data_IF_426050665100
#
_entry.id   IF_426050665100
#
_cell.length_a   1.000
_cell.length_b   1.000
_cell.length_c   1.000
_cell.angle_alpha   90.00
_cell.angle_beta   90.00
_cell.angle_gamma   90.00
#
_symmetry.space_group_name_H-M   'P 1'
#
loop_
_entity.id
_entity.type
_entity.pdbx_description
1 polymer ?
#
# COMPACT_ATOMS: atom_id res chain seq x y z
N UNK A 1 -5.20 -7.79 15.01
CA UNK A 1 -6.63 -6.91 14.97
C UNK A 1 -6.66 -6.71 16.23
N UNK A 2 -7.54 -8.17 16.94
CA UNK A 2 -8.06 -8.47 18.53
C UNK A 2 -7.17 -7.12 19.33
N UNK A 3 -5.88 -7.24 19.49
CA UNK A 3 -4.83 -6.55 20.66
C UNK A 3 -5.58 -5.19 20.78
N UNK A 4 -5.38 -4.60 19.16
CA UNK A 4 -5.55 -3.25 19.00
C UNK A 4 -6.93 -3.10 19.63
N UNK A 5 -8.26 -3.64 19.38
CA UNK A 5 -9.32 -3.96 20.13
C UNK A 5 -9.37 -3.31 21.63
N UNK A 6 -8.37 -4.49 21.90
CA UNK A 6 -8.12 -4.46 23.52
C UNK A 6 -7.50 -3.39 24.17
N UNK A 7 -6.55 -3.00 23.22
CA UNK A 7 -6.16 -1.94 24.11
C UNK A 7 -6.92 -0.62 23.58
N UNK A 8 -8.16 -0.26 22.96
CA UNK A 8 -8.80 0.72 22.90
C UNK A 8 -8.77 1.55 22.02
N UNK A 9 -7.78 0.46 20.67
CA UNK A 9 -8.02 1.35 19.55
C UNK A 9 -9.02 1.32 18.86
N UNK A 10 -9.32 2.55 18.12
CA UNK A 10 -10.48 2.47 16.85
C UNK A 10 -10.48 2.04 15.19
N UNK A 11 -9.34 1.29 15.53
CA UNK A 11 -8.27 1.08 13.95
C UNK A 11 -6.81 1.10 13.96
N UNK A 12 -6.20 0.01 12.91
CA UNK A 12 -4.97 -0.13 12.58
C UNK A 12 -4.38 0.55 11.66
N UNK A 13 -3.05 0.28 11.46
CA UNK A 13 -2.73 0.70 10.08
C UNK A 13 -0.96 -0.13 9.86
N UNK A 14 -0.85 -0.36 8.45
CA UNK A 14 0.09 -1.28 8.13
C UNK A 14 1.25 -0.75 6.97
N UNK A 15 1.99 -0.42 7.29
CA UNK A 15 2.73 0.14 5.85
C UNK A 15 3.68 -1.36 5.45
N UNK A 16 3.32 -1.54 3.97
CA UNK A 16 4.05 -2.18 3.19
C UNK A 16 5.12 -1.55 2.21
N UNK A 17 6.02 -2.41 1.65
CA UNK A 17 6.46 -2.07 0.20
C UNK A 17 6.17 -2.92 -1.15
N UNK A 18 5.63 -1.70 -1.96
CA UNK A 18 5.30 -2.43 -3.51
C UNK A 18 6.31 -2.28 -4.17
N UNK A 19 6.51 -2.88 -5.28
CA UNK A 19 7.02 -2.30 -6.60
C UNK A 19 6.38 -2.97 -7.99
N UNK A 20 5.86 -2.43 -8.38
CA UNK A 20 4.25 -3.01 -9.21
C UNK A 20 5.38 -3.63 -10.50
N UNK A 21 6.53 -3.11 -11.00
CA UNK A 21 7.67 -3.63 -12.23
C UNK A 21 8.15 -4.94 -11.16
N UNK A 22 7.92 -5.24 -10.26
CA UNK A 22 8.50 -6.85 -9.76
C UNK A 22 7.70 -7.47 -9.14
N UNK A 23 6.57 -7.97 -10.06
CA UNK A 23 5.51 -8.43 -9.31
C UNK A 23 6.19 -9.60 -7.54
N UNK A 24 6.90 -10.42 -7.97
CA UNK A 24 7.39 -11.50 -7.14
C UNK A 24 8.05 -10.49 -5.80
N UNK A 25 8.35 -9.46 -5.84
CA UNK A 25 9.03 -8.51 -4.68
C UNK A 25 8.19 -8.31 -3.45
N UNK A 26 6.37 -8.75 -4.40
CA UNK A 26 5.31 -8.12 -3.83
C UNK A 26 4.32 -8.99 -3.03
N UNK A 27 4.67 -10.62 -3.01
CA UNK A 27 3.91 -11.71 -3.00
C UNK A 27 3.97 -11.54 -1.62
N UNK A 28 4.80 -11.25 -1.04
CA UNK A 28 4.71 -11.64 0.80
C UNK A 28 3.75 -10.61 1.60
N UNK A 29 4.05 -9.69 0.75
CA UNK A 29 3.30 -8.25 1.44
C UNK A 29 1.70 -7.84 0.93
N UNK A 30 1.80 -8.41 0.00
CA UNK A 30 -0.04 -9.02 -0.53
C UNK A 30 -0.60 -9.89 0.33
N UNK A 31 0.19 -10.92 0.40
CA UNK A 31 -0.13 -12.00 1.70
C UNK A 31 -0.92 -11.37 2.80
N UNK A 32 0.22 -10.37 3.44
CA UNK A 32 0.22 -9.81 4.53
C UNK A 32 -1.10 -9.06 4.54
N UNK A 33 -0.90 -7.71 3.50
CA UNK A 33 -2.09 -7.34 3.28
C UNK A 33 -3.56 -8.19 3.43
N UNK A 34 -3.69 -8.82 2.78
CA UNK A 34 -5.09 -10.07 2.69
C UNK A 34 -5.38 -10.57 4.02
N UNK A 35 -4.26 -10.72 4.62
CA UNK A 35 -4.54 -11.40 5.89
C UNK A 35 -4.89 -10.20 7.22
N UNK A 36 -4.36 -8.54 7.06
CA UNK A 36 -4.30 -7.85 7.98
C UNK A 36 -5.65 -7.49 7.70
N UNK A 37 -6.05 -7.16 6.27
CA UNK A 37 -7.76 -6.38 5.84
C UNK A 37 -8.57 -7.79 6.58
N UNK A 38 -8.29 -9.11 6.66
CA UNK A 38 -9.80 -9.42 6.57
C UNK A 38 -9.38 -9.71 8.50
N UNK A 39 -8.15 -9.62 9.31
CA UNK A 39 -8.49 -9.48 10.80
C UNK A 39 -8.96 -8.21 11.17
N UNK A 40 -8.46 -7.41 10.55
CA UNK A 40 -9.33 -6.12 11.17
C UNK A 40 -10.69 -5.98 10.66
N UNK A 41 -11.14 -6.64 9.71
CA UNK A 41 -12.29 -7.04 9.30
C UNK A 41 -13.23 -7.86 9.88
N UNK A 42 -12.70 -9.00 10.53
CA UNK A 42 -12.98 -9.27 11.68
C UNK A 42 -13.37 -8.80 12.98
N UNK A 43 -12.42 -7.96 13.35
CA UNK A 43 -12.59 -7.32 14.57
C UNK A 43 -13.45 -6.07 14.69
N UNK A 44 -14.07 -5.79 13.70
CA UNK A 44 -14.87 -4.29 13.30
C UNK A 44 -14.04 -3.30 13.46
N UNK A 45 -12.96 -3.27 12.82
CA UNK A 45 -12.03 -1.93 13.01
C UNK A 45 -11.67 -1.95 11.63
N UNK A 46 -11.17 -0.59 11.54
CA UNK A 46 -10.67 0.41 9.82
C UNK A 46 -9.32 -0.04 9.57
N UNK A 47 -8.72 -0.20 8.95
CA UNK A 47 -7.38 -0.55 8.67
C UNK A 47 -6.67 0.62 7.82
N UNK A 48 -6.26 1.18 8.08
CA UNK A 48 -5.91 2.03 7.28
C UNK A 48 -3.87 1.34 6.19
N UNK A 49 -4.60 1.39 5.31
CA UNK A 49 -3.19 0.55 4.36
C UNK A 49 -2.37 1.85 3.45
N UNK A 50 -0.98 1.66 4.42
CA UNK A 50 -0.03 2.54 3.66
C UNK A 50 0.57 1.61 2.51
N UNK A 51 1.14 2.04 1.28
CA UNK A 51 2.39 1.60 0.72
C UNK A 51 3.29 2.72 0.49
N UNK A 52 4.38 2.32 0.24
CA UNK A 52 5.57 2.91 -0.13
C UNK A 52 6.59 2.31 -0.93
N UNK A 53 7.02 3.33 -2.27
CA UNK A 53 7.58 2.47 -3.19
C UNK A 53 9.25 2.63 -3.12
N UNK A 54 10.06 2.08 -3.71
CA UNK A 54 11.36 2.37 -3.37
C UNK A 54 12.26 2.64 -5.16
N UNK A 55 13.73 2.88 -5.24
CA UNK A 55 14.50 2.78 -5.99
C UNK A 55 14.89 1.27 -5.78
N UNK A 56 15.08 0.62 -6.99
CA UNK A 56 16.08 -0.77 -6.62
C UNK A 56 17.63 -0.01 -6.71
N UNK A 57 17.73 -1.19 -6.63
CA UNK A 57 19.30 -1.49 -6.79
C UNK A 57 20.05 -1.34 -8.07
N UNK A 58 20.62 -0.87 -8.65
CA UNK A 58 21.14 -0.17 -9.87
C UNK A 58 20.10 0.60 -10.53
N UNK A 59 18.96 0.80 -10.33
CA UNK A 59 18.14 1.77 -11.26
C UNK A 59 18.79 3.05 -10.78
N UNK A 60 18.46 4.34 -11.64
CA UNK A 60 18.92 5.78 -11.87
C UNK A 60 17.64 6.38 -10.95
N UNK A 61 18.42 7.24 -10.12
CA UNK A 61 17.13 8.41 -9.30
C UNK A 61 16.44 8.99 -11.04
N UNK A 62 16.80 9.10 -12.07
CA UNK A 62 15.96 9.66 -12.92
C UNK A 62 14.73 8.78 -13.55
N UNK A 63 15.50 7.21 -13.81
CA UNK A 63 14.47 6.35 -13.70
C UNK A 63 13.52 5.91 -12.97
N UNK A 64 13.85 5.93 -11.62
CA UNK A 64 12.68 5.81 -10.69
C UNK A 64 11.84 7.28 -10.48
N UNK A 65 12.10 8.20 -10.46
CA UNK A 65 11.36 9.69 -10.37
C UNK A 65 10.72 9.23 -11.63
N UNK A 66 10.89 9.30 -12.64
CA UNK A 66 9.88 8.91 -13.71
C UNK A 66 8.77 8.01 -14.04
N UNK A 67 9.44 6.75 -13.08
CA UNK A 67 8.14 5.64 -12.79
C UNK A 67 7.53 6.09 -11.91
N UNK A 68 7.70 7.15 -11.38
CA UNK A 68 6.92 7.13 -9.77
C UNK A 68 5.57 7.32 -9.62
N UNK A 69 5.10 8.13 -10.42
CA UNK A 69 3.87 8.62 -10.96
C UNK A 69 2.75 7.09 -11.22
N UNK A 70 3.56 5.97 -11.88
CA UNK A 70 2.58 5.06 -12.47
C UNK A 70 3.09 3.74 -11.41
N UNK A 71 4.00 3.91 -10.26
CA UNK A 71 4.35 3.08 -9.21
C UNK A 71 3.16 2.89 -8.32
N UNK A 72 3.36 4.28 -7.79
CA UNK A 72 2.08 5.06 -7.14
C UNK A 72 0.40 4.72 -7.54
N UNK A 73 -0.16 4.77 -8.54
CA UNK A 73 -1.23 4.65 -9.40
C UNK A 73 -1.29 2.58 -9.26
N UNK A 74 -0.11 1.88 -9.57
CA UNK A 74 -0.41 0.21 -9.52
C UNK A 74 -0.67 0.41 -8.66
N UNK A 75 0.37 0.49 -7.21
CA UNK A 75 0.61 -0.13 -5.79
C UNK A 75 -0.92 0.56 -5.02
N UNK A 76 -1.42 1.43 -5.47
CA UNK A 76 -3.27 1.96 -5.21
C UNK A 76 -3.80 0.38 -6.05
N UNK A 77 -4.23 0.21 -6.97
CA UNK A 77 -4.95 -0.65 -7.67
C UNK A 77 -4.45 -1.93 -6.80
N UNK A 78 -3.06 -2.27 -6.91
CA UNK A 78 -2.74 -3.65 -5.88
C UNK A 78 -3.27 -3.78 -4.13
N UNK A 79 -3.41 -2.62 -3.88
CA UNK A 79 -4.09 -2.07 -2.67
C UNK A 79 -5.30 -2.52 -2.21
N UNK A 80 -5.90 -1.93 -3.69
CA UNK A 80 -7.64 -1.92 -3.73
C UNK A 80 -8.00 -3.39 -4.00
N UNK A 81 -7.30 -4.07 -4.70
CA UNK A 81 -7.42 -5.66 -5.35
C UNK A 81 -7.51 -6.40 -3.92
N UNK A 82 -6.52 -5.89 -3.03
CA UNK A 82 -6.07 -6.59 -1.61
C UNK A 82 -7.67 -6.44 -0.56
N UNK A 83 -8.46 -5.54 -0.99
CA UNK A 83 -9.48 -5.43 -0.16
C UNK A 83 -9.25 -3.58 0.84
N UNK A 84 -8.43 -3.10 0.65
CA UNK A 84 -8.21 -2.19 1.33
C UNK A 84 -9.42 -1.16 1.28
N UNK A 85 -10.02 -0.27 2.01
CA UNK A 85 -10.77 0.61 2.60
C UNK A 85 -10.42 2.22 2.57
N UNK A 86 -9.26 2.65 3.20
CA UNK A 86 -8.67 3.90 3.34
C UNK A 86 -7.36 3.38 2.93
N UNK A 87 -6.63 4.36 2.26
CA UNK A 87 -5.34 4.23 1.40
C UNK A 87 -4.70 5.47 2.15
N UNK A 88 -3.52 5.30 2.46
CA UNK A 88 -2.44 6.54 2.88
C UNK A 88 -1.30 5.96 1.75
N UNK A 89 -1.18 7.38 0.66
CA UNK A 89 -0.40 6.90 -0.27
C UNK A 89 0.88 8.09 -0.92
N UNK A 90 1.79 7.62 -1.47
CA UNK A 90 3.03 8.78 -1.80
C UNK A 90 2.07 9.86 -2.65
N UNK A 91 2.58 11.32 -2.58
CA UNK A 91 1.93 11.72 -3.62
C UNK A 91 2.46 11.44 -5.34
N UNK A 92 2.12 10.84 -5.92
CA UNK A 92 2.60 10.60 -7.43
C UNK A 92 3.52 11.46 -8.25
N UNK A 93 3.30 12.78 -7.77
CA UNK A 93 4.29 13.91 -8.69
C UNK A 93 3.48 14.97 -8.96
N UNK A 94 2.58 14.60 -10.03
CA UNK A 94 1.42 15.57 -10.42
C UNK A 94 0.35 15.65 -10.28
N UNK A 95 -0.55 16.82 -10.29
CA UNK A 95 -2.10 16.45 -10.26
C UNK A 95 -2.73 15.55 -10.72
N UNK A 96 -2.42 15.51 -12.09
CA UNK A 96 -3.01 14.85 -13.84
C UNK A 96 -2.92 13.60 -13.25
N UNK A 97 -1.50 12.56 -12.28
CA UNK A 97 -1.56 11.71 -11.98
C UNK A 97 -2.04 11.38 -10.30
N UNK A 98 -2.80 12.31 -9.41
CA UNK A 98 -3.60 12.47 -8.26
C UNK A 98 -5.01 12.02 -9.10
N UNK A 99 -5.17 12.26 -10.23
CA UNK A 99 -6.58 12.07 -10.46
C UNK A 99 -7.09 10.73 -11.50
N UNK A 100 -5.93 9.51 -11.45
CA UNK A 100 -6.08 8.58 -11.88
C UNK A 100 -5.98 7.25 -10.84
N UNK A 101 -5.70 7.52 -9.67
CA UNK A 101 -6.02 7.23 -8.57
C UNK A 101 -7.63 7.14 -7.96
#
# INVERSE_FOLDING_TARGET
ARRVRELGGTGGKIMVYLRADKPQANEHNIAILRQCITDFGKEDLLLVVEFLTYQLDGESPEDYAAKTPWLVEEGTRISLECGAKVLKLPYPGTPEACANI
#
